data_IF_246492725609
#
_entry.id   IF_246492725609
#
_cell.length_a   1.000
_cell.length_b   1.000
_cell.length_c   1.000
_cell.angle_alpha   90.00
_cell.angle_beta   90.00
_cell.angle_gamma   90.00
#
_symmetry.space_group_name_H-M   'P 1'
#
loop_
_entity.id
_entity.type
_entity.pdbx_description
1 polymer ?
#
# COMPACT_ATOMS: atom_id res chain seq x y z
N UNK A 1 -2.61 -5.09 -6.87
CA UNK A 1 -3.78 -3.93 -5.99
C UNK A 1 -3.04 -2.56 -5.84
N UNK A 2 -3.64 -1.73 -6.36
CA UNK A 2 -3.00 -0.53 -5.92
C UNK A 2 -4.52 0.57 -5.65
N UNK A 3 -3.40 1.50 -4.43
CA UNK A 3 -4.45 2.24 -3.62
C UNK A 3 -3.81 4.00 -4.21
N UNK A 4 -5.32 4.33 -4.48
CA UNK A 4 -5.27 5.46 -5.12
C UNK A 4 -4.63 6.78 -4.51
N UNK A 5 -4.48 7.85 -4.94
CA UNK A 5 -4.53 9.10 -4.17
C UNK A 5 -5.42 10.03 -3.90
N UNK A 6 -5.53 10.98 -2.48
CA UNK A 6 -6.56 11.54 -1.86
C UNK A 6 -7.06 12.35 -3.11
N UNK A 7 -8.14 12.67 -2.84
CA UNK A 7 -9.29 13.17 -4.15
C UNK A 7 -9.13 12.89 -5.58
N UNK A 8 -8.62 11.37 -5.86
CA UNK A 8 -8.69 10.61 -6.81
C UNK A 8 -9.86 9.90 -6.92
N UNK A 9 -10.66 9.64 -8.09
CA UNK A 9 -12.17 8.99 -8.42
C UNK A 9 -11.84 7.47 -7.61
N UNK A 10 -12.79 6.50 -7.84
CA UNK A 10 -12.89 5.24 -7.61
C UNK A 10 -11.99 4.64 -9.03
N UNK A 11 -11.21 3.63 -8.95
CA UNK A 11 -10.28 3.19 -9.58
C UNK A 11 -8.88 3.40 -8.96
N UNK A 12 -8.18 3.07 -9.79
CA UNK A 12 -6.16 3.27 -9.44
C UNK A 12 -5.62 4.17 -10.00
N UNK A 13 -6.28 5.46 -9.93
CA UNK A 13 -6.20 5.87 -10.13
C UNK A 13 -4.62 6.76 -11.63
N UNK A 14 -4.30 7.91 -11.63
CA UNK A 14 -3.89 7.88 -13.27
C UNK A 14 -2.26 7.45 -12.64
N UNK A 15 -1.79 7.27 -11.30
CA UNK A 15 -0.85 7.30 -11.18
C UNK A 15 -0.54 5.52 -11.11
N UNK A 16 -1.48 5.00 -10.76
CA UNK A 16 -1.94 3.25 -10.80
C UNK A 16 -2.23 2.51 -12.44
N UNK A 17 -2.69 4.00 -12.58
CA UNK A 17 -3.13 3.65 -14.25
C UNK A 17 -1.63 2.81 -15.50
N UNK A 18 -0.99 3.88 -14.92
CA UNK A 18 0.54 4.48 -15.93
C UNK A 18 1.35 2.94 -15.02
N UNK A 19 0.98 2.65 -13.61
CA UNK A 19 1.82 1.60 -13.11
C UNK A 19 1.75 0.64 -13.87
N UNK A 20 0.45 -0.21 -13.86
CA UNK A 20 -0.33 -1.05 -14.21
C UNK A 20 0.04 -1.30 -16.25
N UNK A 21 0.27 -0.55 -16.48
CA UNK A 21 0.26 -0.50 -17.88
C UNK A 21 2.00 -0.94 -18.16
N UNK A 22 2.32 -0.31 -17.56
CA UNK A 22 4.22 -0.78 -17.68
C UNK A 22 4.91 -2.03 -17.27
N UNK A 23 3.70 -2.18 -15.81
CA UNK A 23 4.04 -3.95 -15.74
C UNK A 23 3.09 -5.09 -16.02
N UNK A 24 2.01 -4.26 -17.11
CA UNK A 24 1.56 -5.61 -18.12
C UNK A 24 2.43 -5.76 -19.21
N UNK A 25 3.25 -4.43 -19.66
CA UNK A 25 3.79 -4.46 -20.67
C UNK A 25 5.64 -5.45 -20.92
N UNK A 26 5.46 -5.63 -19.20
CA UNK A 26 6.64 -7.01 -19.08
C UNK A 26 6.48 -8.20 -18.73
N UNK A 27 5.08 -8.31 -18.51
CA UNK A 27 4.79 -9.69 -17.96
C UNK A 27 4.46 -10.80 -18.83
N UNK A 28 4.70 -9.92 -20.22
CA UNK A 28 4.61 -11.34 -21.10
C UNK A 28 3.15 -11.92 -21.16
N UNK A 29 3.25 -13.40 -21.67
CA UNK A 29 2.15 -13.99 -21.62
C UNK A 29 1.48 -14.53 -19.83
N UNK A 30 2.06 -14.06 -19.33
CA UNK A 30 1.29 -14.23 -18.01
C UNK A 30 -0.20 -13.30 -17.80
N UNK A 31 -0.72 -14.31 -16.92
CA UNK A 31 -2.18 -13.28 -16.59
C UNK A 31 -2.11 -12.21 -15.52
N UNK A 32 -2.36 -11.17 -15.59
CA UNK A 32 -2.50 -10.33 -14.50
C UNK A 32 -4.40 -9.44 -14.17
N UNK A 33 -4.27 -9.59 -13.14
CA UNK A 33 -5.72 -8.85 -12.29
C UNK A 33 -5.28 -7.93 -11.97
N UNK A 34 -6.42 -6.61 -11.67
CA UNK A 34 -6.10 -5.57 -10.93
C UNK A 34 -6.95 -5.49 -9.81
N UNK A 35 -6.60 -5.05 -9.15
CA UNK A 35 -8.00 -4.65 -7.70
C UNK A 35 -7.21 -3.10 -7.34
N UNK A 36 -8.13 -2.19 -7.30
CA UNK A 36 -8.55 -1.12 -6.92
C UNK A 36 -8.96 -1.24 -5.98
N UNK A 37 -8.57 -0.66 -4.50
CA UNK A 37 -8.66 -0.69 -3.03
C UNK A 37 -9.62 0.23 -2.73
N UNK A 38 -10.73 -0.44 -2.53
CA UNK A 38 -11.71 0.35 -1.85
C UNK A 38 -12.04 1.08 -0.83
N UNK A 39 -11.62 2.58 -0.87
CA UNK A 39 -12.03 3.38 0.61
C UNK A 39 -12.11 4.54 -0.27
N UNK A 40 -12.05 5.78 0.64
CA UNK A 40 -12.64 6.81 0.54
C UNK A 40 -11.96 7.82 -0.19
N UNK A 41 -10.62 7.61 -0.01
CA UNK A 41 -9.47 8.71 -0.74
C UNK A 41 -9.10 10.12 -0.23
N UNK A 42 -10.19 10.21 0.96
CA UNK A 42 -10.50 11.66 0.83
C UNK A 42 -9.33 12.86 2.05
N UNK A 43 -10.16 13.72 2.05
CA UNK A 43 -8.63 14.35 3.05
C UNK A 43 -9.34 14.03 4.21
N UNK A 44 -10.29 13.06 4.91
CA UNK A 44 -10.28 12.94 6.34
C UNK A 44 -9.42 11.55 6.08
N UNK A 45 -8.32 11.64 6.68
CA UNK A 45 -6.96 10.56 6.59
C UNK A 45 -7.41 9.73 7.25
N UNK A 46 -8.09 9.64 8.69
CA UNK A 46 -8.65 8.83 9.44
C UNK A 46 -9.36 7.98 9.13
N UNK A 47 -10.16 7.82 7.51
CA UNK A 47 -10.47 7.27 6.99
C UNK A 47 -9.91 5.90 5.95
N UNK A 48 -8.31 6.31 5.97
CA UNK A 48 -7.35 6.05 5.41
C UNK A 48 -7.07 4.45 5.87
N UNK A 49 -7.98 3.87 7.03
CA UNK A 49 -7.90 2.55 7.90
C UNK A 49 -8.72 1.81 7.02
N UNK A 50 -9.91 2.22 6.40
CA UNK A 50 -10.70 1.65 5.60
C UNK A 50 -10.11 1.05 4.00
N UNK A 51 -9.12 1.71 3.50
CA UNK A 51 -8.30 1.43 2.59
C UNK A 51 -7.23 0.37 3.27
N UNK A 52 -6.73 0.08 4.72
CA UNK A 52 -5.85 -0.54 5.14
C UNK A 52 -6.83 -1.84 5.22
N UNK A 53 -7.84 -1.91 5.56
CA UNK A 53 -9.09 -2.93 5.58
C UNK A 53 -9.03 -3.70 4.59
N UNK A 54 -9.65 -3.13 3.51
CA UNK A 54 -9.94 -3.53 2.44
C UNK A 54 -8.38 -3.91 1.14
N UNK A 55 -7.46 -3.52 1.64
CA UNK A 55 -6.71 -4.00 0.96
C UNK A 55 -5.61 -5.53 1.83
N UNK A 56 -5.84 -5.22 3.38
CA UNK A 56 -5.51 -6.50 4.09
C UNK A 56 -5.88 -7.69 3.67
N UNK A 57 -7.69 -7.41 3.41
CA UNK A 57 -8.53 -8.63 3.74
C UNK A 57 -8.48 -9.38 1.57
N UNK A 58 -7.98 -8.67 0.87
CA UNK A 58 -7.71 -9.08 -0.56
C UNK A 58 -6.52 -9.40 -0.56
N UNK A 59 -5.30 -9.08 -0.13
CA UNK A 59 -4.32 -9.99 0.41
C UNK A 59 -4.28 -11.09 0.97
N UNK A 60 -5.46 -11.23 1.84
CA UNK A 60 -5.49 -12.56 2.78
C UNK A 60 -6.25 -13.76 2.24
N UNK A 61 -7.37 -12.52 1.52
CA UNK A 61 -8.59 -14.02 0.45
C UNK A 61 -7.44 -14.54 -1.05
N UNK A 62 -6.50 -13.86 -1.79
CA UNK A 62 -6.02 -14.10 -2.82
C UNK A 62 -4.61 -15.17 -2.42
N UNK A 63 -4.16 -14.74 -1.10
CA UNK A 63 -3.22 -15.87 -0.26
C UNK A 63 -3.63 -17.38 -0.30
N UNK A 64 -5.15 -17.28 0.50
CA UNK A 64 -5.56 -18.28 0.80
C UNK A 64 -6.38 -19.26 -0.28
N UNK A 65 -7.27 -18.23 -1.64
CA UNK A 65 -7.77 -18.63 -2.81
C UNK A 65 -7.15 -19.23 -3.38
N UNK A 66 -5.96 -18.71 -3.51
CA UNK A 66 -4.73 -18.42 -5.24
C UNK A 66 -3.23 -18.55 -5.02
N UNK A 67 -3.09 -19.52 -4.26
CA UNK A 67 -1.69 -19.21 -3.25
C UNK A 67 -0.52 -19.59 -4.30
N UNK A 68 -0.59 -20.01 -5.69
CA UNK A 68 0.14 -19.29 -6.24
C UNK A 68 0.56 -18.11 -7.23
N UNK A 69 -0.32 -17.18 -6.67
CA UNK A 69 -0.59 -15.97 -6.99
C UNK A 69 0.70 -15.32 -6.41
N UNK A 70 1.24 -13.93 -7.08
CA UNK A 70 2.50 -13.59 -6.48
C UNK A 70 1.50 -11.60 -6.71
N UNK A 71 1.21 -11.26 -5.93
CA UNK A 71 0.60 -9.93 -5.63
C UNK A 71 1.74 -9.02 -5.54
N UNK A 72 1.86 -7.56 -6.23
CA UNK A 72 2.55 -6.63 -6.31
C UNK A 72 1.35 -5.31 -5.59
N UNK A 73 1.98 -4.30 -4.38
CA UNK A 73 0.95 -3.87 -3.44
C UNK A 73 1.43 -2.39 -4.39
N UNK A 74 0.79 -1.69 -5.10
CA UNK A 74 0.88 -0.74 -5.25
C UNK A 74 0.50 0.55 -4.39
N UNK A 75 0.79 2.41 -4.44
CA UNK A 75 0.00 2.88 -3.77
C UNK A 75 0.25 4.09 -4.36
N UNK A 76 0.22 5.36 -4.47
CA UNK A 76 0.19 7.03 -4.66
C UNK A 76 -0.44 8.01 -3.23
N UNK A 77 1.00 8.60 -3.26
CA UNK A 77 0.43 9.86 -1.58
C UNK A 77 0.07 8.94 -0.73
N UNK A 78 -1.85 9.12 -0.24
CA UNK A 78 -1.91 8.76 0.79
C UNK A 78 -2.31 6.97 0.49
N UNK A 79 -2.51 6.23 -0.74
CA UNK A 79 -2.79 5.19 -0.92
C UNK A 79 -0.92 4.34 -0.69
N UNK A 80 0.15 5.49 -0.87
CA UNK A 80 1.20 4.35 -0.48
C UNK A 80 1.05 4.53 1.15
N UNK A 81 0.51 5.55 2.12
CA UNK A 81 0.77 5.55 3.49
C UNK A 81 0.07 4.39 3.35
N UNK A 82 -1.48 3.82 3.29
CA UNK A 82 -2.21 2.73 2.75
C UNK A 82 -1.50 1.45 2.60
N UNK A 83 -0.86 1.62 2.07
CA UNK A 83 -0.01 0.36 1.34
C UNK A 83 1.21 -0.26 2.55
N UNK A 84 2.00 0.96 2.88
CA UNK A 84 2.74 1.32 3.93
C UNK A 84 1.78 0.47 5.67
N UNK A 85 1.40 0.53 5.72
CA UNK A 85 0.55 0.23 6.73
C UNK A 85 -0.01 -1.05 6.58
N UNK A 86 -0.47 -1.40 5.28
CA UNK A 86 -0.86 -2.97 5.45
C UNK A 86 0.44 -3.72 5.29
N UNK A 87 1.39 -3.15 4.74
CA UNK A 87 3.06 -4.51 4.89
C UNK A 87 3.36 -3.30 6.64
N UNK A 88 2.96 -2.88 7.37
CA UNK A 88 4.01 -2.82 8.41
C UNK A 88 3.59 -3.98 9.89
N UNK A 89 4.75 -4.38 10.57
CA UNK A 89 5.04 -5.09 11.11
C UNK A 89 4.36 -5.26 12.74
N UNK A 90 3.75 -4.28 12.86
CA UNK A 90 2.71 -3.88 14.09
C UNK A 90 1.79 -3.07 13.75
N UNK A 91 0.48 -2.60 15.14
CA UNK A 91 0.17 -1.43 14.93
C UNK A 91 1.02 -0.42 15.50
N UNK A 92 0.97 0.73 14.74
CA UNK A 92 1.57 1.82 15.29
C UNK A 92 1.27 2.33 16.89
N UNK A 93 2.40 2.70 17.83
CA UNK A 93 2.53 3.43 19.47
C UNK A 93 0.95 3.97 19.11
N UNK A 94 0.60 4.28 20.20
CA UNK A 94 -0.76 5.34 20.37
C UNK A 94 -2.05 4.92 19.75
N UNK A 95 -2.29 3.78 18.71
CA UNK A 95 -3.33 3.51 18.20
C UNK A 95 -4.13 2.31 18.55
N UNK A 96 -5.01 2.61 19.08
CA UNK A 96 -5.82 1.56 19.41
C UNK A 96 -6.06 0.25 18.39
N UNK A 97 -5.32 -0.69 18.94
CA UNK A 97 -5.29 -2.24 17.88
C UNK A 97 -6.89 -2.63 17.63
N UNK A 98 -7.94 -2.42 18.42
CA UNK A 98 -9.16 -2.83 18.32
C UNK A 98 -9.82 -2.19 17.09
N UNK A 99 -9.39 -0.96 16.84
CA UNK A 99 -9.74 0.42 16.51
C UNK A 99 -8.91 0.09 14.62
N UNK A 100 -8.10 -0.92 14.46
CA UNK A 100 -7.32 -0.75 13.10
C UNK A 100 -6.89 -1.92 12.78
N UNK A 101 -6.43 -2.68 11.09
CA UNK A 101 -6.63 -4.25 10.85
C UNK A 101 -5.11 -4.52 11.59
N UNK A 102 -4.98 -6.33 11.79
CA UNK A 102 -3.81 -6.60 12.79
C UNK A 102 -2.54 -6.69 11.22
N UNK A 103 -1.35 -6.56 11.65
CA UNK A 103 -0.35 -6.79 10.65
C UNK A 103 -0.78 -8.14 10.27
N UNK A 104 -0.02 -8.38 8.60
CA UNK A 104 -0.91 -9.88 8.12
C UNK A 104 0.34 -11.13 8.68
N UNK A 105 0.13 -11.67 8.57
CA UNK A 105 0.73 -13.08 8.69
C UNK A 105 1.97 -13.28 7.86
N UNK A 106 2.99 -13.99 8.25
CA UNK A 106 4.12 -13.93 7.82
C UNK A 106 4.22 -15.03 6.59
N UNK A 107 3.73 -15.92 6.37
CA UNK A 107 3.09 -16.76 5.80
C UNK A 107 2.51 -15.96 4.18
N UNK A 108 1.65 -15.15 4.79
CA UNK A 108 0.81 -14.03 3.39
C UNK A 108 1.73 -13.14 2.80
N UNK A 109 2.96 -12.79 3.44
CA UNK A 109 3.80 -11.76 3.21
C UNK A 109 4.86 -12.88 2.09
N UNK A 110 4.30 -14.02 2.22
CA UNK A 110 5.75 -14.42 0.77
C UNK A 110 4.42 -14.77 -0.34
N UNK A 111 3.04 -14.14 -0.49
CA UNK A 111 2.67 -14.09 -1.52
C UNK A 111 2.80 -12.60 -2.29
N UNK A 112 3.65 -11.43 -1.28
CA UNK A 112 3.66 -10.26 -1.76
C UNK A 112 5.29 -10.35 -2.47
N UNK A 113 5.33 -9.93 -3.94
CA UNK A 113 6.26 -10.36 -4.60
C UNK A 113 7.05 -8.87 -4.74
N UNK A 114 6.11 -7.69 -4.63
CA UNK A 114 6.91 -6.55 -4.26
C UNK A 114 5.61 -5.11 -3.96
N UNK A 115 6.57 -4.43 -3.03
CA UNK A 115 5.71 -2.98 -2.62
C UNK A 115 5.89 -1.72 -3.24
N UNK A 116 5.30 -1.21 -4.32
CA UNK A 116 6.18 -0.11 -4.92
C UNK A 116 5.01 1.22 -4.34
N UNK A 117 5.74 2.48 -3.28
CA UNK A 117 5.60 3.28 -3.05
C UNK A 117 5.60 4.69 -3.67
N UNK A 118 4.52 4.95 -4.52
CA UNK A 118 4.63 6.68 -4.91
C UNK A 118 4.63 7.93 -4.55
N UNK A 119 5.45 8.62 -4.46
CA UNK A 119 5.26 9.89 -3.19
C UNK A 119 4.92 9.50 -1.83
N UNK A 120 5.16 8.59 -0.91
CA UNK A 120 4.56 8.15 0.48
C UNK A 120 5.18 9.66 1.18
N UNK A 121 4.21 10.03 2.18
CA UNK A 121 4.33 11.11 3.05
C UNK A 121 5.20 10.84 3.71
N UNK A 122 6.07 11.47 4.22
CA UNK A 122 7.41 11.65 5.27
C UNK A 122 6.64 11.67 6.99
N UNK A 123 7.56 11.77 7.55
CA UNK A 123 6.98 11.49 9.36
C UNK A 123 6.64 13.22 9.63
N UNK A 124 7.11 13.96 9.34
CA UNK A 124 6.75 15.35 8.97
C UNK A 124 5.50 15.41 8.67
N UNK A 125 5.30 15.14 7.47
CA UNK A 125 3.83 15.13 6.29
C UNK A 125 2.76 14.46 7.27
N UNK A 126 2.97 13.12 7.98
CA UNK A 126 1.97 12.46 8.81
C UNK A 126 2.02 12.94 9.93
N UNK A 127 2.90 13.59 10.66
CA UNK A 127 2.15 14.16 11.98
C UNK A 127 1.52 15.44 11.78
N UNK A 128 1.55 16.24 10.57
CA UNK A 128 0.91 17.61 10.29
C UNK A 128 -0.58 16.81 10.28
N UNK A 129 -0.57 15.81 9.64
CA UNK A 129 -2.05 14.95 9.14
C UNK A 129 -2.82 14.44 10.52
N UNK A 130 -1.63 14.44 11.50
CA UNK A 130 -2.47 13.84 12.62
C UNK A 130 -2.55 12.34 12.76
N UNK A 131 -1.76 11.57 11.79
CA UNK A 131 -1.62 10.36 11.55
C UNK A 131 0.01 9.98 11.91
N UNK A 132 0.32 8.38 12.28
CA UNK A 132 0.91 7.77 12.87
C UNK A 132 2.19 7.56 11.86
N UNK A 133 3.33 7.46 11.97
CA UNK A 133 4.49 7.15 10.94
C UNK A 133 4.38 6.01 10.08
N UNK A 134 4.76 5.76 9.13
CA UNK A 134 4.38 4.74 8.05
C UNK A 134 5.75 3.60 8.28
N UNK A 135 5.70 2.78 8.83
CA UNK A 135 6.81 1.79 9.28
C UNK A 135 6.73 0.46 8.18
N UNK A 136 7.64 0.43 7.08
CA UNK A 136 7.23 -1.43 6.13
C UNK A 136 8.00 -2.55 7.23
N UNK A 137 7.72 -3.18 7.58
CA UNK A 137 7.97 -3.92 8.19
C UNK A 137 8.79 -5.02 7.59
N UNK A 138 9.68 -5.97 8.68
CA UNK A 138 11.12 -6.54 7.58
C UNK A 138 10.83 -7.34 6.66
N UNK A 139 10.15 -8.02 6.42
CA UNK A 139 9.69 -9.23 5.20
C UNK A 139 9.55 -8.10 4.36
N UNK A 140 8.77 -7.39 4.18
CA UNK A 140 8.33 -6.58 2.91
C UNK A 140 9.68 -5.17 2.36
N UNK A 141 10.71 -4.94 3.45
CA UNK A 141 12.03 -4.18 3.43
C UNK A 141 12.88 -4.15 2.26
N UNK A 142 13.02 -5.69 2.02
CA UNK A 142 13.86 -5.94 0.59
C UNK A 142 13.33 -6.08 -0.64
N UNK A 143 12.13 -5.93 -0.65
CA UNK A 143 11.18 -5.97 -2.18
C UNK A 143 10.08 -4.53 -2.17
N UNK A 144 10.45 -3.63 -1.10
CA UNK A 144 10.10 -2.40 -0.94
C UNK A 144 10.44 -0.69 -1.92
N UNK A 145 9.92 -0.64 -2.90
CA UNK A 145 10.87 0.45 -3.53
C UNK A 145 9.61 1.76 -3.10
N UNK A 146 10.38 2.89 -2.97
CA UNK A 146 9.92 3.93 -2.82
C UNK A 146 9.90 4.94 -4.07
N UNK A 147 9.36 5.35 -4.65
CA UNK A 147 9.68 6.35 -5.54
C UNK A 147 9.01 8.23 -5.83
N UNK A 148 10.41 8.65 -5.54
CA UNK A 148 9.83 10.48 -5.19
C UNK A 148 9.75 10.91 -6.40
N UNK A 149 9.20 11.90 -6.89
CA UNK A 149 9.54 13.33 -7.93
C UNK A 149 11.03 13.73 -7.83
N UNK A 150 11.79 13.83 -8.80
CA UNK A 150 13.18 14.52 -8.60
C UNK A 150 13.05 15.75 -7.54
N UNK A 151 13.99 16.06 -6.48
CA UNK A 151 14.01 16.86 -5.45
C UNK A 151 13.00 17.04 -4.71
N UNK A 152 11.97 15.85 -4.40
CA UNK A 152 11.11 15.46 -3.09
C UNK A 152 11.71 14.25 -2.09
N UNK A 153 12.21 14.09 -1.46
CA UNK A 153 12.64 13.16 -0.33
C UNK A 153 11.75 12.89 0.29
N UNK A 154 11.15 11.60 -0.18
CA UNK A 154 10.19 10.61 0.30
C UNK A 154 10.91 10.04 1.72
N UNK A 155 10.29 9.70 3.02
CA UNK A 155 10.89 9.95 4.05
C UNK A 155 12.08 8.30 3.77
N UNK A 156 13.54 8.34 4.52
CA UNK A 156 14.44 7.90 4.14
C UNK A 156 13.98 6.45 4.20
N UNK A 157 14.50 4.75 3.69
CA UNK A 157 14.18 3.71 3.89
C UNK A 157 15.17 3.43 5.62
N UNK A 158 14.22 3.30 6.45
CA UNK A 158 14.92 2.70 8.15
C UNK A 158 15.45 1.64 7.68
#
# INVERSE_FOLDING_TARGET
MFARGTGEPPGVGPTGQAFVDGLRSRLGARSMGVYAVNYPASDQWDTGVDGIRDAGAHVVSTAGGCPNTKMVLGGYSQGAAVMGFVTSPAVPDGVDPATVPKPLAPDVANHVAAVVLFGPPNVRAMNFLGEPPVNIGPAYQGKTIKVCAPKTRCAPTA
#
